data_IF_747217032512
#
_entry.id   IF_747217032512
#
_cell.length_a   1.000
_cell.length_b   1.000
_cell.length_c   1.000
_cell.angle_alpha   90.00
_cell.angle_beta   90.00
_cell.angle_gamma   90.00
#
_symmetry.space_group_name_H-M   'P 1'
#
loop_
_entity.id
_entity.type
_entity.pdbx_description
1 polymer ?
#
# COMPACT_ATOMS: atom_id res chain seq x y z
N UNK A 1 13.27 -68.31 44.01
CA UNK A 1 14.21 -66.46 43.62
C UNK A 1 14.92 -66.89 42.50
N UNK A 2 14.52 -65.79 41.41
CA UNK A 2 14.87 -66.13 39.79
C UNK A 2 15.37 -64.25 39.88
N UNK A 3 16.24 -64.05 40.73
CA UNK A 3 16.84 -62.16 39.99
C UNK A 3 17.37 -62.29 39.06
N UNK A 4 16.73 -61.59 38.09
CA UNK A 4 17.03 -60.78 37.06
C UNK A 4 17.37 -59.79 36.88
N UNK A 5 18.86 -59.71 36.93
CA UNK A 5 19.53 -58.14 36.86
C UNK A 5 19.09 -57.67 35.47
N UNK A 6 18.69 -56.64 35.18
CA UNK A 6 18.56 -55.70 33.81
C UNK A 6 19.64 -55.12 33.42
N UNK A 7 20.38 -55.14 32.50
CA UNK A 7 21.06 -55.02 32.18
C UNK A 7 20.75 -53.20 31.01
N UNK A 8 21.18 -52.07 31.35
CA UNK A 8 20.40 -51.26 30.74
C UNK A 8 21.17 -50.98 29.44
N UNK A 9 20.07 -50.79 28.47
CA UNK A 9 20.57 -51.11 26.93
C UNK A 9 21.16 -49.46 26.70
N UNK A 10 22.92 -49.89 26.52
CA UNK A 10 23.63 -48.43 26.33
C UNK A 10 23.42 -48.44 24.71
N UNK A 11 23.36 -49.61 23.83
CA UNK A 11 23.43 -48.98 21.69
C UNK A 11 22.19 -47.92 22.03
N UNK A 12 22.00 -47.37 22.24
CA UNK A 12 20.87 -46.17 22.00
C UNK A 12 21.50 -44.53 21.98
N UNK A 13 22.15 -44.72 23.11
CA UNK A 13 22.98 -43.43 23.70
C UNK A 13 23.98 -43.22 22.37
N UNK A 14 24.58 -44.33 22.47
CA UNK A 14 25.90 -44.25 21.24
C UNK A 14 25.27 -43.52 19.80
N UNK A 15 24.30 -44.30 19.62
CA UNK A 15 23.73 -43.91 17.91
C UNK A 15 22.77 -42.74 17.91
N UNK A 16 22.75 -42.21 19.29
CA UNK A 16 22.24 -40.71 19.45
C UNK A 16 23.15 -39.63 19.19
N UNK A 17 24.44 -39.88 19.80
CA UNK A 17 25.28 -39.19 20.59
C UNK A 17 25.94 -39.14 18.72
N UNK A 18 26.57 -40.45 17.92
CA UNK A 18 26.63 -40.88 16.65
C UNK A 18 25.74 -39.36 16.13
N UNK A 19 24.38 -39.14 15.39
CA UNK A 19 23.83 -38.52 15.04
C UNK A 19 23.76 -37.40 15.09
N UNK A 20 23.79 -37.02 16.41
CA UNK A 20 24.07 -35.12 16.56
C UNK A 20 25.22 -34.77 16.40
N UNK A 21 26.22 -35.49 16.37
CA UNK A 21 27.86 -35.45 15.76
C UNK A 21 27.71 -35.10 14.51
N UNK A 22 27.19 -36.12 13.35
CA UNK A 22 27.23 -36.20 11.80
C UNK A 22 26.29 -34.57 11.83
N UNK A 23 24.78 -34.15 12.22
CA UNK A 23 23.89 -33.24 12.20
C UNK A 23 24.81 -31.98 12.41
N UNK A 24 25.57 -31.86 13.40
CA UNK A 24 26.50 -31.15 13.74
C UNK A 24 27.59 -30.57 12.84
N UNK A 25 28.34 -31.83 12.36
CA UNK A 25 29.07 -31.74 10.74
C UNK A 25 28.53 -31.20 10.05
N UNK A 26 27.10 -31.67 9.44
CA UNK A 26 26.27 -31.40 7.89
C UNK A 26 26.03 -30.19 8.37
N UNK A 27 25.45 -29.51 9.64
CA UNK A 27 24.72 -28.05 9.56
C UNK A 27 25.95 -27.00 9.85
N UNK A 28 26.92 -27.38 9.52
CA UNK A 28 28.00 -26.55 10.51
C UNK A 28 28.21 -25.43 9.05
N UNK A 29 28.40 -24.45 9.44
CA UNK A 29 28.62 -23.03 8.43
C UNK A 29 29.73 -23.15 7.38
N UNK A 30 29.27 -23.16 6.14
CA UNK A 30 30.25 -23.01 5.15
C UNK A 30 30.95 -21.55 5.06
N UNK A 31 32.24 -21.42 5.71
CA UNK A 31 32.89 -20.74 5.18
C UNK A 31 33.42 -20.20 3.37
N UNK A 32 33.30 -19.42 2.57
CA UNK A 32 33.90 -19.52 1.54
C UNK A 32 35.03 -19.00 1.36
N UNK A 33 35.87 -19.96 0.68
CA UNK A 33 37.28 -19.42 0.47
C UNK A 33 37.12 -17.58 0.04
N UNK A 34 38.85 -17.47 0.52
CA UNK A 34 38.71 -15.61 0.32
C UNK A 34 38.55 -15.03 -0.84
N UNK A 35 38.84 -15.56 -1.83
CA UNK A 35 38.39 -14.91 -3.31
C UNK A 35 37.09 -15.10 -3.62
N UNK A 36 36.43 -16.65 -3.34
CA UNK A 36 35.00 -16.55 -3.23
C UNK A 36 33.94 -15.41 -2.47
N UNK A 37 34.90 -15.04 -1.32
CA UNK A 37 33.98 -14.40 -0.20
C UNK A 37 34.24 -12.86 -1.02
N UNK A 38 35.37 -12.30 -1.46
CA UNK A 38 35.81 -11.22 -2.17
C UNK A 38 34.42 -10.67 -3.35
N UNK A 39 34.41 -12.17 -4.05
CA UNK A 39 33.55 -11.74 -5.28
C UNK A 39 32.28 -11.73 -4.58
N UNK A 40 31.84 -12.39 -4.07
CA UNK A 40 30.09 -12.47 -3.49
C UNK A 40 29.89 -11.04 -2.68
N UNK A 41 30.91 -10.34 -1.91
CA UNK A 41 31.30 -9.07 -1.46
C UNK A 41 30.95 -7.92 -2.61
N UNK A 42 31.32 -8.31 -3.30
CA UNK A 42 31.91 -6.99 -4.72
C UNK A 42 30.21 -6.85 -5.39
N UNK A 43 29.82 -8.36 -5.51
CA UNK A 43 28.40 -8.77 -6.88
C UNK A 43 27.40 -7.82 -5.79
N UNK A 44 27.21 -8.03 -3.97
CA UNK A 44 26.37 -7.36 -3.51
C UNK A 44 26.44 -5.85 -3.21
N UNK A 45 27.91 -4.99 -3.10
CA UNK A 45 28.04 -3.80 -3.59
C UNK A 45 27.84 -3.29 -4.80
N UNK A 46 27.52 -4.21 -5.74
CA UNK A 46 27.72 -4.26 -7.15
C UNK A 46 25.84 -4.04 -7.12
N UNK A 47 24.91 -4.56 -6.50
CA UNK A 47 23.35 -4.74 -6.70
C UNK A 47 23.35 -3.41 -5.61
N UNK A 48 23.95 -3.42 -4.40
CA UNK A 48 23.33 -2.06 -3.67
C UNK A 48 23.53 -0.91 -4.18
N UNK A 49 24.38 -0.67 -5.06
CA UNK A 49 25.04 0.66 -6.03
C UNK A 49 23.16 0.83 -6.91
N UNK A 50 23.62 -0.56 -7.88
CA UNK A 50 22.47 -0.56 -8.59
C UNK A 50 21.17 -0.38 -8.32
N UNK A 51 20.23 -0.68 -6.94
CA UNK A 51 19.50 -0.91 -6.65
C UNK A 51 19.03 1.07 -5.81
N UNK A 52 20.14 1.21 -5.24
CA UNK A 52 20.03 2.81 -5.25
C UNK A 52 19.79 3.66 -5.74
N UNK A 53 20.23 3.31 -7.46
CA UNK A 53 20.36 4.21 -8.45
C UNK A 53 18.95 4.30 -8.83
N UNK A 54 18.40 2.52 -9.12
CA UNK A 54 17.04 2.50 -9.76
C UNK A 54 15.87 2.98 -9.01
N UNK A 55 16.16 3.09 -7.67
CA UNK A 55 15.34 3.42 -6.68
C UNK A 55 15.45 5.30 -6.21
N UNK A 56 16.59 5.81 -6.66
CA UNK A 56 16.65 7.42 -6.70
C UNK A 56 15.05 7.91 -6.75
N UNK A 57 14.73 8.89 -5.72
CA UNK A 57 13.70 9.19 -6.25
C UNK A 57 12.38 9.10 -5.79
N UNK A 58 12.44 7.79 -5.57
CA UNK A 58 10.94 6.96 -5.30
C UNK A 58 10.99 7.49 -4.15
N UNK A 59 9.88 7.59 -3.19
CA UNK A 59 9.41 8.15 -2.22
C UNK A 59 8.31 6.56 -1.60
N UNK A 60 8.72 5.85 -0.87
CA UNK A 60 7.87 4.33 0.30
C UNK A 60 7.85 5.19 1.61
N UNK A 61 6.42 5.04 1.71
CA UNK A 61 5.91 5.29 2.92
C UNK A 61 5.64 3.75 3.36
N UNK A 62 6.29 3.63 4.46
CA UNK A 62 5.89 1.77 5.66
C UNK A 62 4.94 2.21 6.46
N UNK A 63 3.98 1.68 6.66
CA UNK A 63 2.91 1.46 7.31
C UNK A 63 3.10 1.88 8.66
N UNK A 64 3.65 1.49 8.91
CA UNK A 64 4.53 2.11 10.86
C UNK A 64 5.12 3.32 10.44
N UNK A 65 5.57 3.80 9.36
CA UNK A 65 6.33 5.47 9.35
C UNK A 65 5.19 6.25 9.61
N UNK A 66 5.25 7.53 9.93
CA UNK A 66 4.79 8.92 10.11
C UNK A 66 4.18 9.21 11.12
N UNK A 67 3.76 10.13 11.25
CA UNK A 67 3.17 10.68 12.37
C UNK A 67 1.54 11.17 12.39
N UNK A 68 0.56 10.79 13.09
CA UNK A 68 -0.89 10.73 13.21
C UNK A 68 -1.35 12.31 13.98
N UNK A 69 -1.90 12.80 13.43
CA UNK A 69 -2.31 14.05 13.70
C UNK A 69 -3.85 14.21 13.87
N UNK A 70 -4.15 14.80 14.62
CA UNK A 70 -5.64 14.98 15.34
C UNK A 70 -6.50 15.79 14.17
N UNK A 71 -7.66 15.62 13.50
CA UNK A 71 -8.58 16.59 12.88
C UNK A 71 -9.66 17.08 13.80
N UNK A 72 -10.06 16.46 14.40
CA UNK A 72 -11.48 16.29 15.36
C UNK A 72 -11.63 15.46 16.41
N UNK A 73 -12.32 15.12 17.31
CA UNK A 73 -12.66 14.21 18.33
C UNK A 73 -13.05 12.76 17.64
N UNK A 74 -12.52 11.67 17.35
CA UNK A 74 -12.37 10.51 16.94
C UNK A 74 -11.79 10.33 15.47
N UNK A 75 -10.93 11.57 14.80
CA UNK A 75 -10.61 11.30 13.42
C UNK A 75 -9.11 11.97 13.60
N UNK A 76 -8.02 11.29 12.93
CA UNK A 76 -6.77 11.37 13.02
C UNK A 76 -6.47 11.21 11.52
N UNK A 77 -5.32 11.81 10.68
CA UNK A 77 -4.68 11.53 9.71
C UNK A 77 -3.67 11.24 9.64
N UNK A 78 -2.63 10.83 8.58
CA UNK A 78 -1.69 10.33 8.66
C UNK A 78 -1.12 10.69 7.46
N UNK A 79 0.29 11.80 6.76
CA UNK A 79 0.43 12.05 5.63
C UNK A 79 1.16 11.23 4.92
N UNK A 80 0.98 11.04 3.77
CA UNK A 80 1.67 10.20 3.08
C UNK A 80 2.93 11.24 1.95
N UNK A 81 1.81 12.06 0.97
CA UNK A 81 2.79 12.73 0.39
C UNK A 81 2.42 14.28 0.36
N UNK A 82 2.99 15.27 0.42
CA UNK A 82 2.52 16.52 0.06
C UNK A 82 2.27 16.98 -1.09
N UNK A 83 1.64 16.70 -2.19
CA UNK A 83 1.35 16.89 -3.57
C UNK A 83 0.56 18.59 -3.81
N UNK A 84 0.83 18.83 -5.30
CA UNK A 84 0.73 20.47 -5.89
C UNK A 84 -0.76 20.40 -5.40
N UNK A 85 -1.97 19.46 -5.86
CA UNK A 85 -3.11 19.18 -6.34
C UNK A 85 -3.72 18.58 -4.99
N UNK A 86 -2.76 19.09 -3.65
CA UNK A 86 -3.85 18.47 -2.59
C UNK A 86 -2.38 17.45 -1.52
N UNK A 87 -2.73 16.70 -0.27
CA UNK A 87 -2.40 15.82 0.22
C UNK A 87 -2.52 14.53 -0.31
N UNK A 88 -2.08 13.35 -0.09
CA UNK A 88 -2.00 12.20 -0.33
C UNK A 88 -1.73 12.03 1.36
N UNK A 89 -3.27 11.51 1.86
CA UNK A 89 -2.82 10.87 3.72
C UNK A 89 -3.93 9.30 3.60
N UNK A 90 -3.75 8.80 5.17
CA UNK A 90 -4.67 7.66 5.51
C UNK A 90 -5.16 8.84 6.42
N UNK A 91 -6.62 7.99 6.40
CA UNK A 91 -7.35 8.63 7.40
C UNK A 91 -8.42 8.04 8.11
N UNK A 92 -7.95 7.97 9.80
CA UNK A 92 -8.83 7.27 10.66
C UNK A 92 -9.91 7.67 11.08
N UNK A 93 -11.07 6.87 11.42
CA UNK A 93 -12.03 7.49 12.19
C UNK A 93 -12.36 6.13 12.73
N UNK A 94 -12.58 6.56 14.48
CA UNK A 94 -12.80 6.00 15.54
C UNK A 94 -14.60 5.83 15.26
N UNK A 95 -14.89 4.69 15.68
CA UNK A 95 -16.64 4.11 15.92
C UNK A 95 -17.26 5.85 16.38
N UNK A 96 -18.43 5.73 16.02
CA UNK A 96 -19.04 7.00 15.92
C UNK A 96 -19.11 8.18 15.64
N UNK A 97 -17.53 8.65 15.21
CA UNK A 97 -17.07 9.56 14.92
C UNK A 97 -16.99 9.95 13.17
N UNK A 98 -17.52 11.56 12.96
CA UNK A 98 -17.98 12.20 12.29
C UNK A 98 -17.34 13.19 11.83
N UNK A 99 -17.33 13.68 10.56
CA UNK A 99 -16.64 14.57 9.95
C UNK A 99 -17.96 16.12 8.86
N UNK A 100 -17.73 17.10 9.87
CA UNK A 100 -19.24 17.73 8.87
C UNK A 100 -18.78 18.05 7.54
N UNK A 101 -19.95 18.67 6.82
CA UNK A 101 -20.42 19.45 5.65
C UNK A 101 -18.79 19.67 4.82
N UNK A 102 -18.63 19.87 4.18
CA UNK A 102 -17.61 20.24 3.80
C UNK A 102 -16.75 20.20 2.14
N UNK A 103 -16.62 21.32 1.06
CA UNK A 103 -15.66 21.38 0.07
C UNK A 103 -14.75 21.21 -0.21
N UNK A 104 -14.57 20.56 -1.52
CA UNK A 104 -12.94 20.11 -2.00
C UNK A 104 -12.75 21.39 -2.95
N UNK A 105 -11.31 21.62 -2.43
CA UNK A 105 -10.57 22.65 -3.21
C UNK A 105 -9.88 21.75 -4.80
N UNK A 106 -9.74 20.91 -4.62
CA UNK A 106 -8.92 19.69 -5.83
C UNK A 106 -9.67 18.31 -6.39
N UNK A 107 -9.36 17.73 -7.02
CA UNK A 107 -10.07 16.50 -7.13
C UNK A 107 -9.75 15.50 -6.17
N UNK A 108 -10.20 15.43 -5.12
CA UNK A 108 -10.62 14.55 -3.93
C UNK A 108 -10.96 13.24 -4.08
N UNK A 109 -10.37 11.80 -4.34
CA UNK A 109 -10.46 10.57 -4.10
C UNK A 109 -9.86 9.96 -2.88
N UNK A 110 -11.39 8.98 -2.91
CA UNK A 110 -11.00 8.29 -1.74
C UNK A 110 -11.06 6.55 -1.69
N UNK A 111 -10.72 5.83 -0.73
CA UNK A 111 -10.76 4.55 -1.06
C UNK A 111 -10.88 3.95 0.71
N UNK A 112 -11.95 3.06 0.85
CA UNK A 112 -11.97 2.59 2.03
C UNK A 112 -11.00 1.28 2.32
N UNK A 113 -9.86 1.37 3.38
CA UNK A 113 -9.37 0.30 3.31
C UNK A 113 -9.70 -0.78 4.43
N UNK A 114 -10.28 -0.15 5.47
CA UNK A 114 -11.39 -1.11 6.60
C UNK A 114 -12.08 -0.21 7.26
N UNK A 115 -13.06 -1.49 7.42
CA UNK A 115 -14.48 -0.60 8.06
C UNK A 115 -15.59 -0.23 7.08
N UNK A 116 -16.61 0.53 7.05
CA UNK A 116 -16.80 1.35 6.20
C UNK A 116 -17.28 3.39 6.76
N UNK A 117 -17.65 3.39 5.70
CA UNK A 117 -18.06 5.44 5.50
C UNK A 117 -19.05 5.43 5.12
N UNK A 118 -20.39 6.23 5.87
CA UNK A 118 -21.62 6.95 5.58
C UNK A 118 -21.50 8.07 5.42
N UNK A 119 -22.04 8.74 3.90
CA UNK A 119 -22.37 9.81 3.06
C UNK A 119 -23.65 10.22 2.87
N UNK A 120 -24.62 10.75 3.60
CA UNK A 120 -25.71 10.88 3.77
C UNK A 120 -26.11 9.45 3.39
N UNK A 121 -26.75 9.01 2.55
CA UNK A 121 -27.45 7.54 1.92
C UNK A 121 -26.25 6.78 1.49
N UNK A 122 -25.54 7.51 0.70
CA UNK A 122 -24.35 6.63 0.20
C UNK A 122 -23.51 6.16 1.53
N UNK A 123 -23.38 4.32 1.21
CA UNK A 123 -22.66 3.37 2.02
C UNK A 123 -21.17 3.13 1.30
N UNK A 124 -20.01 3.05 1.68
CA UNK A 124 -19.13 2.63 1.70
C UNK A 124 -18.44 1.70 2.19
N UNK A 125 -18.14 0.57 1.79
CA UNK A 125 -17.43 -0.70 2.26
C UNK A 125 -16.19 -0.72 1.85
N UNK A 126 -15.35 -1.65 2.16
CA UNK A 126 -13.64 -1.75 2.03
C UNK A 126 -13.55 -2.41 0.63
N UNK A 127 -12.82 -1.00 0.19
CA UNK A 127 -12.31 -0.75 -1.40
C UNK A 127 -13.46 -0.23 -2.28
N UNK A 128 -14.03 0.00 -1.62
CA UNK A 128 -14.98 1.00 -2.92
C UNK A 128 -14.11 2.27 -2.98
N UNK A 129 -13.94 2.48 -3.78
CA UNK A 129 -13.85 4.04 -4.32
C UNK A 129 -14.75 5.39 -4.72
N UNK A 130 -14.42 6.55 -4.34
CA UNK A 130 -14.96 7.85 -4.52
C UNK A 130 -14.61 8.97 -4.92
N UNK A 131 -15.05 9.66 -6.01
CA UNK A 131 -14.21 10.79 -6.58
C UNK A 131 -15.33 12.09 -6.01
N UNK A 132 -14.45 13.10 -5.79
CA UNK A 132 -15.02 14.81 -5.86
C UNK A 132 -14.47 15.41 -6.40
N UNK A 133 -14.80 16.59 -7.54
CA UNK A 133 -14.41 17.09 -8.06
C UNK A 133 -13.98 18.38 -7.37
N UNK A 134 -13.36 18.93 -7.80
CA UNK A 134 -12.81 20.55 -7.00
C UNK A 134 -13.80 21.05 -7.30
N UNK A 135 -14.31 21.91 -6.43
CA UNK A 135 -15.71 22.80 -6.41
C UNK A 135 -16.70 22.23 -5.57
N UNK A 136 -17.24 20.74 -5.42
CA UNK A 136 -17.83 19.73 -4.90
C UNK A 136 -17.92 19.85 -3.26
N UNK A 137 -18.98 19.58 -3.08
CA UNK A 137 -19.49 19.29 -1.35
C UNK A 137 -20.00 17.87 -1.48
N UNK A 138 -19.89 16.99 -0.03
CA UNK A 138 -20.27 16.20 0.18
C UNK A 138 -21.19 16.30 1.62
N UNK A 139 -22.07 15.70 2.07
CA UNK A 139 -22.66 15.50 3.14
C UNK A 139 -21.57 14.80 4.24
N UNK A 140 -21.98 14.97 5.73
CA UNK A 140 -21.06 14.54 6.71
C UNK A 140 -20.97 12.93 6.31
N UNK A 141 -19.69 12.89 6.97
CA UNK A 141 -18.68 11.58 7.03
C UNK A 141 -19.06 10.72 7.99
N UNK A 142 -19.42 9.78 8.56
CA UNK A 142 -19.83 9.29 9.32
C UNK A 142 -19.20 7.75 9.30
N UNK A 143 -18.58 7.07 10.72
CA UNK A 143 -18.23 5.60 10.65
C UNK A 143 -19.00 4.95 11.61
N UNK A 144 -19.69 4.28 11.46
CA UNK A 144 -20.42 3.73 12.84
C UNK A 144 -19.74 2.81 13.88
N UNK A 145 -18.43 1.97 12.72
CA UNK A 145 -18.07 1.01 13.57
C UNK A 145 -16.18 1.06 13.18
N UNK A 146 -15.72 2.15 13.03
CA UNK A 146 -14.83 2.80 12.88
C UNK A 146 -14.28 2.69 11.31
N UNK A 147 -13.11 3.09 10.74
CA UNK A 147 -12.75 2.94 9.23
C UNK A 147 -11.56 3.59 9.26
N UNK A 148 -10.62 2.91 8.28
CA UNK A 148 -9.65 3.84 7.53
C UNK A 148 -9.55 3.69 6.48
N UNK A 149 -9.62 4.60 5.76
CA UNK A 149 -9.58 5.56 4.34
C UNK A 149 -8.13 6.04 3.71
N UNK A 150 -7.85 5.74 2.54
CA UNK A 150 -6.72 6.35 1.97
C UNK A 150 -7.27 7.76 1.44
N UNK A 151 -6.78 9.13 0.81
CA UNK A 151 -7.32 10.04 0.82
C UNK A 151 -6.33 10.37 -0.56
N UNK A 152 -6.86 11.29 -1.60
CA UNK A 152 -5.61 11.94 -2.70
C UNK A 152 -6.50 13.31 -2.52
N UNK A 153 -5.67 14.13 -3.09
CA UNK A 153 -6.12 15.67 -3.23
C UNK A 153 -6.76 16.29 -2.04
N UNK A 154 -6.72 15.78 -1.04
CA UNK A 154 -7.16 16.72 0.26
C UNK A 154 -6.93 17.74 0.94
N UNK A 155 -7.26 18.56 1.48
CA UNK A 155 -6.40 19.88 2.15
C UNK A 155 -6.21 19.77 3.77
N UNK A 156 -6.01 18.45 4.48
CA UNK A 156 -5.74 17.21 5.14
C UNK A 156 -4.16 18.19 5.63
N UNK A 157 -4.10 18.45 6.63
CA UNK A 157 -2.37 18.92 6.86
C UNK A 157 -2.26 20.17 6.18
N UNK A 158 -2.75 20.81 5.50
CA UNK A 158 -3.13 22.03 5.12
C UNK A 158 -4.26 23.32 5.97
N UNK A 159 -3.39 23.96 6.93
CA UNK A 159 -4.21 24.17 7.87
C UNK A 159 -4.91 25.76 7.38
N UNK A 160 -4.70 26.35 6.52
CA UNK A 160 -5.38 27.65 5.85
C UNK A 160 -6.16 26.84 5.08
N UNK A 161 -6.12 25.81 4.10
CA UNK A 161 -7.18 24.92 3.50
C UNK A 161 -7.84 24.73 3.74
N UNK A 162 -7.93 23.75 5.43
CA UNK A 162 -8.65 23.11 6.03
C UNK A 162 -10.05 24.22 6.03
N UNK A 163 -9.29 25.32 6.44
CA UNK A 163 -10.55 26.17 7.32
C UNK A 163 -11.59 26.72 5.73
N UNK A 164 -10.65 26.89 4.98
CA UNK A 164 -11.33 27.28 3.39
C UNK A 164 -12.66 26.30 3.23
N UNK A 165 -12.44 25.01 3.04
CA UNK A 165 -12.68 23.92 3.00
C UNK A 165 -14.44 23.93 3.82
N UNK A 166 -14.37 23.78 5.25
CA UNK A 166 -15.28 23.51 6.41
C UNK A 166 -16.36 25.68 6.01
N UNK A 167 -15.60 26.53 5.69
CA UNK A 167 -16.19 27.41 5.40
C UNK A 167 -16.82 27.58 4.17
N UNK A 168 -16.57 27.00 2.93
CA UNK A 168 -16.80 26.62 1.81
C UNK A 168 -18.11 26.01 1.80
N UNK A 169 -18.12 25.04 2.80
CA UNK A 169 -19.44 23.64 3.10
C UNK A 169 -20.56 24.48 3.15
N UNK A 170 -20.63 26.05 3.78
CA UNK A 170 -22.02 26.96 3.52
C UNK A 170 -22.04 27.90 2.77
N UNK A 171 -21.52 27.83 1.33
CA UNK A 171 -21.58 28.66 -0.06
C UNK A 171 -22.17 27.56 -0.76
N UNK A 172 -23.01 28.28 -2.22
CA UNK A 172 -24.15 27.82 -3.01
C UNK A 172 -22.73 26.52 -3.67
N UNK A 173 -23.46 25.61 -4.15
CA UNK A 173 -22.78 24.66 -5.03
C UNK A 173 -21.81 25.11 -6.74
N UNK A 174 -20.97 24.57 -7.09
CA UNK A 174 -20.98 25.12 -8.22
C UNK A 174 -19.90 24.27 -8.71
N UNK A 175 -19.53 22.84 -8.18
CA UNK A 175 -18.55 21.78 -8.66
C UNK A 175 -19.56 20.49 -9.36
N UNK A 176 -19.00 19.84 -9.84
CA UNK A 176 -19.26 18.57 -10.77
C UNK A 176 -20.00 17.43 -10.12
N UNK A 177 -20.54 16.53 -10.50
CA UNK A 177 -21.14 15.58 -9.94
C UNK A 177 -19.58 14.33 -9.34
N UNK A 178 -20.25 14.23 -8.30
CA UNK A 178 -19.07 13.15 -7.44
C UNK A 178 -19.77 11.64 -8.01
N UNK A 179 -18.50 10.94 -7.86
CA UNK A 179 -18.94 9.21 -8.57
C UNK A 179 -18.53 8.62 -7.82
N UNK A 180 -19.23 7.23 -7.95
CA UNK A 180 -18.92 6.19 -7.16
C UNK A 180 -18.16 4.87 -7.79
N UNK A 181 -17.45 4.33 -7.72
CA UNK A 181 -17.25 2.49 -8.24
C UNK A 181 -17.00 1.80 -6.66
N UNK A 182 -18.06 1.20 -7.16
CA UNK A 182 -18.28 0.49 -5.81
C UNK A 182 -17.10 -1.24 -6.03
N UNK A 183 -16.46 -1.65 -5.24
CA UNK A 183 -15.57 -2.90 -5.51
C UNK A 183 -16.30 -4.02 -5.99
N UNK A 184 -17.23 -4.54 -5.64
CA UNK A 184 -17.99 -5.41 -6.07
C UNK A 184 -18.34 -5.17 -7.52
N UNK A 185 -18.76 -4.35 -8.31
CA UNK A 185 -19.39 -3.83 -9.59
C UNK A 185 -17.72 -4.69 -10.08
N UNK A 186 -18.41 -4.76 -11.78
CA UNK A 186 -17.84 -5.54 -12.39
C UNK A 186 -16.58 -4.80 -12.92
N UNK A 187 -16.29 -4.69 -14.40
CA UNK A 187 -15.35 -3.44 -14.93
C UNK A 187 -14.00 -4.03 -15.17
N UNK A 188 -13.59 -5.30 -14.21
CA UNK A 188 -12.12 -5.97 -14.63
C UNK A 188 -12.02 -6.10 -16.38
N UNK A 189 -10.48 -6.09 -16.78
CA UNK A 189 -10.26 -6.33 -17.88
C UNK A 189 -8.91 -6.86 -17.60
N UNK A 190 -8.40 -8.11 -18.54
CA UNK A 190 -7.56 -8.91 -17.99
C UNK A 190 -6.41 -8.12 -18.81
N UNK A 191 -5.48 -7.53 -18.48
CA UNK A 191 -4.17 -7.35 -19.38
C UNK A 191 -2.87 -8.50 -19.45
N UNK A 192 -3.29 -9.52 -18.69
CA UNK A 192 -2.16 -10.05 -19.15
C UNK A 192 -2.26 -11.38 -18.16
N UNK A 193 -1.41 -12.69 -18.42
CA UNK A 193 -1.74 -13.97 -16.88
C UNK A 193 -1.58 -13.20 -15.67
N UNK A 194 -2.80 -13.14 -15.29
CA UNK A 194 -2.88 -13.10 -13.52
C UNK A 194 -2.88 -11.83 -13.81
N UNK A 195 -2.58 -10.67 -13.91
CA UNK A 195 -3.00 -9.42 -13.74
C UNK A 195 -4.49 -8.73 -14.86
N UNK A 196 -4.90 -7.88 -13.75
CA UNK A 196 -6.54 -7.64 -13.87
C UNK A 196 -6.37 -5.81 -13.51
N UNK A 197 -7.02 -4.84 -14.62
CA UNK A 197 -7.09 -3.63 -14.39
C UNK A 197 -8.69 -3.31 -14.20
N UNK A 198 -8.76 -2.45 -13.75
CA UNK A 198 -9.99 -1.93 -13.29
C UNK A 198 -9.88 -0.01 -13.30
N UNK A 199 -10.71 0.18 -14.31
CA UNK A 199 -10.62 1.80 -14.13
C UNK A 199 -11.45 2.55 -13.23
N UNK A 200 -10.95 3.40 -12.49
CA UNK A 200 -11.89 4.22 -11.79
C UNK A 200 -12.45 5.54 -12.14
N UNK A 201 -11.43 6.42 -12.72
CA UNK A 201 -12.17 7.62 -12.90
C UNK A 201 -10.56 7.67 -13.85
N UNK A 202 -10.92 8.76 -14.69
CA UNK A 202 -10.07 9.42 -15.58
C UNK A 202 -10.42 10.81 -16.11
N UNK A 203 -8.87 11.15 -16.01
CA UNK A 203 -9.49 13.25 -16.78
C UNK A 203 -8.20 13.76 -16.48
N UNK A 204 -7.90 15.07 -17.45
CA UNK A 204 -6.64 15.94 -17.25
C UNK A 204 -5.16 15.15 -17.61
N UNK A 205 -5.62 13.80 -18.34
CA UNK A 205 -4.52 13.00 -18.82
C UNK A 205 -3.61 12.21 -17.45
N UNK A 206 -4.82 12.04 -16.47
CA UNK A 206 -4.06 10.61 -15.56
C UNK A 206 -5.44 9.87 -15.73
N UNK A 207 -5.13 8.54 -14.70
CA UNK A 207 -5.98 7.82 -15.02
C UNK A 207 -5.88 7.13 -13.19
N UNK A 208 -7.26 6.90 -12.62
CA UNK A 208 -7.09 6.55 -10.84
C UNK A 208 -7.61 4.67 -11.73
N UNK A 209 -7.08 3.47 -11.12
CA UNK A 209 -7.41 2.10 -11.62
C UNK A 209 -6.52 1.58 -10.40
N UNK A 210 -7.73 0.28 -10.23
CA UNK A 210 -7.55 -0.60 -9.36
C UNK A 210 -6.78 -1.87 -10.13
N UNK A 211 -5.08 -2.18 -9.84
CA UNK A 211 -4.66 -3.54 -10.13
C UNK A 211 -4.99 -4.45 -9.16
N UNK A 212 -5.27 -5.33 -9.76
CA UNK A 212 -5.15 -7.09 -9.16
C UNK A 212 -4.41 -8.17 -9.83
N UNK A 213 -3.11 -8.83 -9.11
CA UNK A 213 -2.52 -9.47 -9.50
C UNK A 213 -2.95 -10.34 -8.43
N UNK A 214 -2.86 -11.85 -9.20
CA UNK A 214 -3.00 -13.38 -8.85
C UNK A 214 -1.50 -13.72 -7.99
N UNK A 215 -1.28 -14.67 -7.72
CA UNK A 215 -0.43 -15.49 -7.06
C UNK A 215 0.81 -15.59 -8.31
N UNK A 216 2.27 -15.36 -8.37
CA UNK A 216 3.20 -15.40 -9.24
C UNK A 216 3.42 -14.79 -10.58
N UNK A 217 2.24 -13.67 -10.65
CA UNK A 217 1.90 -12.64 -11.71
C UNK A 217 2.60 -11.20 -11.68
N UNK A 218 3.79 -11.29 -12.76
CA UNK A 218 4.25 -9.91 -13.36
C UNK A 218 3.80 -8.86 -13.79
N UNK A 219 4.58 -8.02 -13.36
CA UNK A 219 3.76 -6.56 -14.53
C UNK A 219 5.91 -6.19 -14.99
N UNK A 220 5.92 -6.06 -16.61
CA UNK A 220 6.99 -5.34 -16.86
C UNK A 220 7.49 -4.38 -16.61
N UNK A 221 8.66 -3.84 -15.91
CA UNK A 221 9.38 -2.35 -15.88
C UNK A 221 8.39 -1.56 -16.74
N UNK A 222 8.66 -0.11 -16.28
CA UNK A 222 8.23 0.95 -17.15
C UNK A 222 8.91 2.17 -16.59
N UNK A 223 8.80 2.87 -17.17
CA UNK A 223 9.26 4.64 -17.16
C UNK A 223 7.26 5.50 -16.64
N UNK A 224 7.61 6.04 -15.81
CA UNK A 224 6.65 7.21 -15.54
C UNK A 224 6.81 8.84 -16.04
N UNK A 225 5.35 9.06 -17.06
CA UNK A 225 5.56 10.07 -18.07
C UNK A 225 4.52 11.23 -16.79
N UNK A 226 4.34 10.89 -15.80
CA UNK A 226 3.78 11.89 -14.53
C UNK A 226 4.02 11.55 -13.10
N UNK A 227 3.43 11.76 -12.64
CA UNK A 227 3.73 11.47 -11.23
C UNK A 227 2.86 10.23 -10.74
N UNK A 228 3.29 8.93 -10.26
CA UNK A 228 2.64 8.04 -10.30
C UNK A 228 2.35 7.53 -8.77
N UNK A 229 1.23 7.68 -7.96
CA UNK A 229 0.78 7.42 -6.75
C UNK A 229 0.24 5.89 -6.49
N UNK A 230 0.93 5.01 -5.75
CA UNK A 230 0.31 3.68 -5.20
C UNK A 230 0.30 3.23 -4.50
N UNK A 231 -0.89 2.87 -3.64
CA UNK A 231 -1.67 2.22 -2.76
C UNK A 231 -1.74 0.93 -2.54
N UNK A 232 -1.11 0.23 -1.78
CA UNK A 232 -1.43 -1.20 -1.24
C UNK A 232 -2.24 -1.31 -0.65
N UNK A 233 -3.52 -2.07 -0.86
CA UNK A 233 -5.00 -2.05 -0.69
C UNK A 233 -4.82 -3.72 -0.14
N UNK A 234 -4.20 -4.47 -0.62
CA UNK A 234 -3.93 -5.62 0.27
C UNK A 234 -3.07 -6.95 -0.32
N UNK A 235 -2.55 -7.67 -0.15
CA UNK A 235 -1.38 -8.61 -0.34
C UNK A 235 -0.08 -7.93 0.17
N UNK A 236 0.86 -7.95 -0.88
CA UNK A 236 1.93 -7.65 -1.35
C UNK A 236 2.25 -7.19 -2.73
N UNK A 237 2.99 -6.76 -3.33
CA UNK A 237 4.14 -6.65 -3.86
C UNK A 237 5.48 -6.06 -4.17
N UNK A 238 6.23 -6.87 -4.78
CA UNK A 238 8.36 -6.60 -5.35
C UNK A 238 7.45 -5.33 -6.25
N UNK A 239 8.07 -3.85 -6.28
CA UNK A 239 8.77 -2.62 -7.37
C UNK A 239 10.10 -3.56 -7.29
N UNK A 240 10.83 -3.63 -8.51
CA UNK A 240 12.18 -4.22 -8.25
C UNK A 240 12.51 -4.79 -6.69
N UNK A 241 13.58 -4.11 -6.27
CA UNK A 241 14.01 -4.74 -5.04
C UNK A 241 13.28 -4.38 -3.86
N UNK A 242 12.02 -3.40 -3.82
CA UNK A 242 11.35 -2.77 -2.96
C UNK A 242 9.90 -3.42 -2.75
N UNK A 243 9.57 -4.14 -1.57
CA UNK A 243 8.72 -4.84 -1.35
C UNK A 243 7.76 -3.87 -0.51
N UNK A 244 6.46 -3.43 -1.23
CA UNK A 244 5.48 -3.04 -0.62
C UNK A 244 3.98 -3.99 -0.05
N UNK A 245 3.38 -3.85 1.11
CA UNK A 245 2.95 -4.30 2.02
C UNK A 245 1.56 -3.83 2.23
N UNK A 246 0.32 -4.40 2.05
CA UNK A 246 -1.59 -3.77 2.81
C UNK A 246 -1.14 -2.71 3.44
N UNK A 247 -1.60 -1.21 3.35
CA UNK A 247 -1.34 0.07 3.92
C UNK A 247 -0.29 0.60 3.53
N UNK A 248 0.83 0.06 2.51
CA UNK A 248 2.21 0.88 2.68
C UNK A 248 1.62 1.79 1.00
N UNK A 249 2.33 2.92 1.03
CA UNK A 249 2.06 3.66 -0.34
C UNK A 249 3.48 4.07 -0.68
N UNK A 250 3.62 4.61 -1.93
CA UNK A 250 4.77 4.70 -2.76
C UNK A 250 4.26 5.75 -3.87
N UNK A 251 5.00 6.77 -4.24
CA UNK A 251 5.23 7.43 -5.14
C UNK A 251 6.37 7.64 -6.12
N UNK A 252 6.01 7.66 -7.42
CA UNK A 252 7.18 7.52 -8.16
C UNK A 252 7.03 8.93 -9.10
N UNK A 253 7.92 9.87 -9.06
CA UNK A 253 7.64 10.90 -9.76
C UNK A 253 8.27 10.82 -10.90
N UNK A 254 7.54 12.48 -11.95
CA UNK A 254 7.78 11.59 -13.33
C UNK A 254 9.65 12.13 -13.65
N UNK A 255 9.89 10.85 -14.52
CA UNK A 255 10.97 10.27 -15.55
C UNK A 255 11.31 9.67 -14.37
N UNK A 256 11.35 9.08 -13.20
CA UNK A 256 11.44 8.06 -12.81
C UNK A 256 11.23 6.50 -13.14
N UNK A 257 11.51 5.68 -12.94
CA UNK A 257 11.12 4.15 -13.38
C UNK A 257 11.63 3.15 -12.37
N UNK A 258 10.83 1.94 -12.73
CA UNK A 258 11.30 0.88 -11.54
C UNK A 258 11.19 -0.63 -12.21
N UNK A 259 11.82 -1.31 -11.86
CA UNK A 259 11.90 -2.54 -12.50
C UNK A 259 10.53 -3.28 -12.89
N UNK A 260 10.44 -4.72 -12.89
CA UNK A 260 9.48 -5.39 -13.38
C UNK A 260 8.48 -5.44 -11.40
N UNK A 261 7.46 -5.29 -11.57
CA UNK A 261 6.87 -5.90 -10.27
C UNK A 261 6.12 -7.18 -10.43
N UNK A 262 6.10 -7.57 -9.37
CA UNK A 262 6.25 -8.99 -9.00
C UNK A 262 5.43 -9.57 -7.54
N UNK A 263 4.60 -10.18 -7.90
CA UNK A 263 4.00 -10.71 -6.32
C UNK A 263 4.11 -12.75 -6.34
N UNK A 264 4.05 -13.18 -4.66
CA UNK A 264 4.23 -14.12 -4.91
C UNK A 264 2.71 -14.44 -3.88
N UNK A 265 2.08 -13.83 -3.61
CA UNK A 265 0.67 -14.27 -2.82
C UNK A 265 -0.28 -13.54 -3.40
N UNK A 266 0.01 -12.36 -4.16
CA UNK A 266 -1.61 -11.90 -5.14
C UNK A 266 -1.32 -10.43 -4.22
N UNK A 267 -1.82 -9.30 -5.10
CA UNK A 267 -1.88 -7.93 -5.11
C UNK A 267 -3.22 -7.42 -5.31
N UNK A 268 -3.44 -6.55 -4.72
CA UNK A 268 -4.63 -5.34 -4.96
C UNK A 268 -3.98 -4.30 -4.49
N UNK A 269 -3.93 -3.23 -5.66
CA UNK A 269 -3.45 -2.19 -5.61
C UNK A 269 -4.23 -0.81 -6.25
N UNK A 270 -4.44 0.49 -5.61
CA UNK A 270 -4.58 1.62 -6.17
C UNK A 270 -3.66 1.94 -6.81
N UNK A 271 -3.41 2.42 -8.26
CA UNK A 271 -2.56 3.66 -8.98
C UNK A 271 -3.14 4.33 -9.34
N UNK A 272 -2.58 5.74 -9.30
CA UNK A 272 -2.60 6.72 -10.05
C UNK A 272 -1.53 7.31 -10.93
N UNK A 273 -1.97 7.77 -12.00
CA UNK A 273 -1.13 7.46 -13.45
C UNK A 273 -1.20 8.17 -14.53
N UNK A 274 -0.10 8.54 -15.47
CA UNK A 274 -0.46 8.71 -16.68
C UNK A 274 -1.35 7.83 -17.32
N UNK A 275 -2.64 8.63 -18.09
CA UNK A 275 -3.56 7.48 -19.09
C UNK A 275 -2.06 6.81 -20.23
N UNK A 276 -2.74 5.73 -19.85
CA UNK A 276 -1.81 4.48 -21.16
C UNK A 276 -2.48 4.77 -22.22
#
# INVERSE_FOLDING_TARGET
MNSRTEYPNQSGVFEQAELDRLLTAALAPIAPEANRHQAIMARLQQRTVQSIAEHAGLLTIRLKAGVWHPVTDGIRFKRLWNGPEGNSVLVEFSAGASLPVHRHNWLEEGIVLRGGLQMGELELDRFDYHVSPAGSRHQSIQSRQGALAYLRGTSLGHSPSVLRELLGGLLPFSGGNAQTVFYGDGGWQQLSSGVFKKELYSGGGMASCFYRLEPGATVPGHQHLKNEECMMLAGEVFLGDILLRAGEFQLAPAGSQHGEAYTDVGALLFVRGAVC
#
